data_IF_870031111897
#
_entry.id   IF_870031111897
#
_cell.length_a   1.000
_cell.length_b   1.000
_cell.length_c   1.000
_cell.angle_alpha   90.00
_cell.angle_beta   90.00
_cell.angle_gamma   90.00
#
_symmetry.space_group_name_H-M   'P 1'
#
loop_
_entity.id
_entity.type
_entity.pdbx_description
1 polymer ?
#
# COMPACT_ATOMS: atom_id res chain seq x y z
N UNK A 1 3.45 0.87 -1.98
CA UNK A 1 5.11 0.53 -1.52
C UNK A 1 6.33 0.12 -2.76
N UNK A 2 6.10 -1.08 -2.93
CA UNK A 2 6.62 -1.47 -3.68
C UNK A 2 6.88 -0.53 -5.31
N UNK A 3 5.50 -0.72 -6.15
CA UNK A 3 5.35 -0.22 -7.56
C UNK A 3 5.62 1.36 -7.30
N UNK A 4 5.48 2.02 -6.06
CA UNK A 4 5.74 3.22 -6.35
C UNK A 4 7.11 3.57 -5.79
N UNK A 5 7.95 2.85 -5.39
CA UNK A 5 9.47 3.41 -5.38
C UNK A 5 10.20 2.47 -7.06
N UNK A 6 9.66 1.88 -7.75
CA UNK A 6 9.82 1.14 -9.17
C UNK A 6 9.24 2.79 -10.42
N UNK A 7 8.69 3.23 -9.59
CA UNK A 7 8.06 4.24 -10.94
C UNK A 7 8.88 5.69 -10.49
N UNK A 8 9.07 6.73 -11.35
CA UNK A 8 9.70 7.88 -11.74
C UNK A 8 9.42 8.90 -10.46
N UNK A 9 10.04 9.49 -9.68
CA UNK A 9 9.45 10.36 -8.56
C UNK A 9 8.48 11.45 -8.91
N UNK A 10 8.86 11.98 -10.20
CA UNK A 10 7.77 12.89 -11.27
C UNK A 10 5.70 12.04 -11.35
N UNK A 11 5.80 10.99 -11.26
CA UNK A 11 4.64 9.88 -11.96
C UNK A 11 3.79 9.92 -10.37
N UNK A 12 5.27 9.02 -9.80
CA UNK A 12 4.16 8.47 -8.47
C UNK A 12 3.52 9.32 -7.55
N UNK A 13 4.03 10.94 -7.45
CA UNK A 13 3.68 11.45 -6.36
C UNK A 13 1.96 12.23 -6.94
N UNK A 14 1.84 12.48 -8.49
CA UNK A 14 0.56 12.34 -9.24
C UNK A 14 -0.72 10.89 -8.91
N UNK A 15 0.44 9.90 -9.50
CA UNK A 15 -0.24 8.87 -9.48
C UNK A 15 -1.07 8.37 -7.74
N UNK A 16 -0.46 8.73 -7.23
CA UNK A 16 -1.01 8.70 -5.89
C UNK A 16 -1.88 9.36 -5.31
N UNK A 17 -2.16 10.83 -5.80
CA UNK A 17 -3.34 11.71 -5.45
C UNK A 17 -4.67 11.20 -6.35
N UNK A 18 -4.37 11.41 -7.81
CA UNK A 18 -5.09 10.37 -8.33
C UNK A 18 -5.92 9.52 -8.09
N UNK A 19 -5.25 8.38 -7.82
CA UNK A 19 -5.04 6.85 -7.32
C UNK A 19 -6.05 7.02 -5.87
N UNK A 20 -6.00 8.32 -4.87
CA UNK A 20 -6.83 8.62 -3.64
C UNK A 20 -8.18 8.70 -4.07
N UNK A 21 -8.26 9.91 -5.56
CA UNK A 21 -9.46 10.16 -5.67
C UNK A 21 -10.37 9.13 -6.21
N UNK A 22 -10.26 8.31 -7.35
CA UNK A 22 -10.42 7.25 -7.57
C UNK A 22 -11.01 6.05 -6.65
N UNK A 23 -9.97 5.70 -5.72
CA UNK A 23 -10.21 4.79 -4.75
C UNK A 23 -11.30 5.34 -4.02
N UNK A 24 -11.88 6.30 -3.54
CA UNK A 24 -12.99 6.92 -3.04
C UNK A 24 -14.23 6.63 -3.99
N UNK A 25 -14.09 7.01 -5.08
CA UNK A 25 -15.23 6.38 -6.07
C UNK A 25 -15.76 5.21 -5.81
N UNK A 26 -14.87 3.96 -5.57
CA UNK A 26 -15.30 2.38 -5.68
C UNK A 26 -16.55 2.27 -4.19
N UNK A 27 -16.31 2.75 -3.20
CA UNK A 27 -17.28 2.15 -2.12
C UNK A 27 -18.43 3.42 -2.33
N UNK A 28 -18.32 4.64 -2.70
CA UNK A 28 -18.96 5.75 -2.93
C UNK A 28 -19.92 5.62 -3.37
N UNK A 29 -19.87 4.78 -5.17
CA UNK A 29 -20.65 4.81 -6.20
C UNK A 29 -21.13 2.99 -6.65
N UNK A 30 -20.40 2.19 -5.66
CA UNK A 30 -21.17 0.80 -5.47
C UNK A 30 -22.01 1.09 -4.58
N UNK A 31 -21.59 1.93 -2.85
CA UNK A 31 -22.96 1.00 -2.38
C UNK A 31 -24.07 2.17 -2.39
N UNK A 32 -23.86 3.49 -3.35
CA UNK A 32 -25.11 4.45 -3.49
C UNK A 32 -25.69 3.89 -4.72
N UNK A 33 -25.46 2.74 -5.56
CA UNK A 33 -26.01 2.23 -6.67
C UNK A 33 -26.81 1.13 -6.42
N UNK A 34 -25.82 0.09 -6.18
CA UNK A 34 -26.28 -1.23 -5.93
C UNK A 34 -26.55 -1.26 -4.06
N UNK A 35 -26.28 -0.79 -3.38
CA UNK A 35 -26.67 -1.15 -2.14
C UNK A 35 -28.15 -0.27 -1.82
N UNK A 36 -28.27 0.88 -2.41
CA UNK A 36 -29.42 1.62 -1.81
C UNK A 36 -30.25 0.83 -3.40
N UNK A 37 -30.13 1.31 -4.54
CA UNK A 37 -31.20 0.10 -5.41
C UNK A 37 -31.52 -1.28 -4.71
N UNK A 38 -30.50 -1.92 -3.68
CA UNK A 38 -31.37 -3.11 -3.19
C UNK A 38 -32.31 -2.85 -2.37
N UNK A 39 -32.18 -1.72 -1.41
CA UNK A 39 -33.79 -1.20 -0.72
C UNK A 39 -34.54 -0.94 -1.10
N UNK A 40 -34.66 0.07 -2.01
CA UNK A 40 -35.58 0.76 -3.12
C UNK A 40 -36.30 0.01 -4.10
N UNK A 41 -35.96 -1.67 -4.24
CA UNK A 41 -36.03 -2.39 -4.86
C UNK A 41 -37.23 -3.36 -3.83
N UNK A 42 -36.56 -3.56 -2.54
CA UNK A 42 -37.24 -4.09 -1.39
C UNK A 42 -37.10 -5.69 -2.04
N UNK A 43 -35.85 -5.56 -2.18
CA UNK A 43 -34.83 -7.38 -2.68
C UNK A 43 -35.33 -8.22 -1.35
N UNK A 44 -35.41 -8.94 -1.52
CA UNK A 44 -35.52 -10.17 -0.25
C UNK A 44 -34.16 -10.48 0.42
N UNK A 45 -33.24 -9.43 0.40
CA UNK A 45 -31.97 -9.42 0.55
C UNK A 45 -32.39 -10.03 2.15
N UNK A 46 -31.73 -11.33 3.37
CA UNK A 46 -31.67 -11.57 4.83
C UNK A 46 -30.53 -10.43 5.39
N UNK A 47 -30.19 -10.23 6.64
CA UNK A 47 -29.89 -9.98 7.11
C UNK A 47 -27.86 -10.59 7.12
N UNK A 48 -28.01 -11.90 6.96
CA UNK A 48 -27.09 -12.84 6.98
C UNK A 48 -26.57 -12.80 5.49
N UNK A 49 -27.22 -12.77 4.45
CA UNK A 49 -26.85 -12.62 3.10
C UNK A 49 -26.39 -11.30 2.51
N UNK A 50 -26.64 -9.88 3.65
CA UNK A 50 -25.99 -8.41 3.63
C UNK A 50 -24.90 -8.51 4.16
N UNK A 51 -24.49 -9.35 5.00
CA UNK A 51 -23.50 -9.32 6.11
C UNK A 51 -22.26 -10.47 5.50
N UNK A 52 -22.88 -11.41 4.58
CA UNK A 52 -21.73 -12.29 3.53
C UNK A 52 -21.60 -11.71 2.02
N UNK A 53 -21.90 -10.21 2.09
CA UNK A 53 -21.96 -9.19 0.90
C UNK A 53 -22.42 -9.70 -0.33
N UNK A 54 -23.40 -10.06 -0.42
CA UNK A 54 -24.29 -10.48 -1.58
C UNK A 54 -25.36 -9.60 -1.98
N UNK A 55 -25.20 -8.19 -1.20
CA UNK A 55 -26.15 -6.79 -1.40
C UNK A 55 -25.75 -6.68 -3.38
N UNK A 56 -24.38 -6.27 -3.63
CA UNK A 56 -24.03 -5.98 -4.66
C UNK A 56 -24.43 -6.96 -6.69
N UNK A 57 -24.44 -8.31 -5.77
CA UNK A 57 -24.53 -9.37 -6.57
C UNK A 57 -25.91 -9.71 -7.17
N UNK A 58 -26.71 -9.51 -5.47
CA UNK A 58 -28.58 -9.76 -5.84
C UNK A 58 -29.25 -8.66 -6.85
N UNK A 59 -28.20 -7.21 -6.17
CA UNK A 59 -29.13 -6.21 -6.76
C UNK A 59 -28.79 -5.95 -8.58
N UNK A 60 -27.73 -6.61 -8.65
CA UNK A 60 -27.07 -6.66 -10.47
C UNK A 60 -27.21 -7.56 -11.07
N UNK A 61 -28.10 -8.75 -10.57
CA UNK A 61 -28.94 -10.19 -10.60
C UNK A 61 -30.22 -9.74 -11.69
N UNK A 62 -30.72 -8.63 -10.44
CA UNK A 62 -32.19 -8.14 -10.90
C UNK A 62 -32.46 -7.19 -11.82
N UNK A 63 -31.43 -6.19 -11.69
CA UNK A 63 -31.46 -4.75 -12.24
C UNK A 63 -30.67 -5.89 -13.95
N UNK A 64 -29.90 -6.30 -14.26
CA UNK A 64 -29.40 -7.08 -15.70
C UNK A 64 -29.38 -8.04 -15.82
N UNK A 65 -30.34 -9.37 -15.13
CA UNK A 65 -30.64 -10.63 -15.24
C UNK A 65 -29.10 -11.35 -15.27
N UNK A 66 -28.63 -12.62 -15.53
CA UNK A 66 -27.59 -13.45 -15.15
C UNK A 66 -25.98 -12.67 -16.03
N UNK A 67 -26.69 -11.65 -16.77
CA UNK A 67 -25.43 -11.16 -17.56
C UNK A 67 -24.65 -9.80 -16.33
N UNK A 68 -25.48 -9.35 -15.18
CA UNK A 68 -25.37 -8.62 -13.92
C UNK A 68 -24.38 -9.30 -12.62
N UNK A 69 -24.97 -10.34 -12.74
CA UNK A 69 -24.00 -11.73 -11.25
C UNK A 69 -22.67 -11.63 -12.23
N UNK A 70 -22.54 -12.18 -13.42
CA UNK A 70 -21.58 -12.41 -13.81
C UNK A 70 -20.37 -11.25 -14.12
N UNK A 71 -20.94 -10.29 -14.48
CA UNK A 71 -20.16 -8.50 -14.56
C UNK A 71 -19.72 -9.02 -12.86
N UNK A 72 -20.67 -9.03 -12.16
CA UNK A 72 -20.22 -8.69 -10.10
C UNK A 72 -18.92 -9.77 -10.30
N UNK A 73 -18.95 -11.08 -10.22
CA UNK A 73 -18.17 -12.13 -9.85
C UNK A 73 -16.99 -11.99 -10.62
N UNK A 74 -16.77 -11.51 -12.14
CA UNK A 74 -15.68 -10.94 -12.70
C UNK A 74 -15.05 -9.62 -11.79
N UNK A 75 -15.91 -8.89 -11.33
CA UNK A 75 -14.96 -7.42 -10.91
C UNK A 75 -14.53 -8.57 -9.61
N UNK A 76 -15.10 -8.70 -8.82
CA UNK A 76 -14.40 -9.64 -7.80
C UNK A 76 -13.14 -10.33 -8.07
N UNK A 77 -13.37 -11.15 -9.03
CA UNK A 77 -12.17 -11.85 -9.11
C UNK A 77 -11.35 -11.24 -9.49
N UNK A 78 -11.31 -10.12 -10.38
CA UNK A 78 -9.96 -9.44 -11.07
C UNK A 78 -9.82 -8.75 -9.83
N UNK A 79 -10.36 -7.92 -8.81
CA UNK A 79 -9.93 -7.19 -7.63
C UNK A 79 -9.26 -8.01 -6.36
N UNK A 80 -9.33 -9.14 -6.39
CA UNK A 80 -9.23 -10.37 -5.19
C UNK A 80 -7.56 -10.82 -5.70
N UNK A 81 -7.96 -10.62 -6.97
CA UNK A 81 -6.80 -11.66 -7.78
C UNK A 81 -5.71 -10.43 -7.88
N UNK A 82 -5.85 -9.36 -8.24
CA UNK A 82 -4.64 -8.12 -8.35
C UNK A 82 -4.03 -7.86 -6.81
N UNK A 83 -5.50 -7.86 -5.98
CA UNK A 83 -4.59 -7.44 -4.85
C UNK A 83 -4.01 -8.47 -4.31
N UNK A 84 -4.03 -9.78 -3.81
CA UNK A 84 -3.74 -11.08 -3.59
C UNK A 84 -2.00 -11.21 -3.91
N UNK A 85 -2.05 -10.73 -5.40
CA UNK A 85 -0.64 -11.13 -5.92
C UNK A 85 0.14 -9.69 -5.12
N UNK A 86 -0.13 -8.47 -5.13
CA UNK A 86 0.62 -7.68 -4.81
C UNK A 86 1.22 -7.98 -2.86
N UNK A 87 -0.27 -8.42 -2.34
CA UNK A 87 0.30 -9.09 -0.77
C UNK A 87 1.06 -9.84 -0.69
N UNK A 88 0.98 -11.27 -1.80
CA UNK A 88 2.00 -12.40 -1.59
C UNK A 88 3.50 -11.94 -2.32
N UNK A 89 2.96 -10.94 -3.31
CA UNK A 89 4.72 -10.19 -3.28
C UNK A 89 5.38 -9.43 -2.00
N UNK A 90 4.62 -8.88 -1.65
CA UNK A 90 4.99 -8.16 -0.03
C UNK A 90 5.26 -9.18 1.05
N UNK A 91 4.57 -10.10 0.87
CA UNK A 91 4.87 -11.11 2.40
C UNK A 91 6.81 -11.38 1.72
N UNK A 92 6.50 -12.19 0.74
CA UNK A 92 7.69 -12.91 0.10
C UNK A 92 9.02 -11.60 -0.14
N UNK A 93 8.48 -11.06 -0.07
CA UNK A 93 9.85 -9.64 0.30
C UNK A 93 10.42 -9.34 1.26
N UNK A 94 9.32 -9.34 2.25
CA UNK A 94 9.48 -9.16 3.79
C UNK A 94 10.81 -10.58 4.04
N UNK A 95 9.92 -11.69 3.52
CA UNK A 95 11.20 -13.26 4.10
C UNK A 95 11.89 -13.18 3.55
N UNK A 96 12.52 -12.77 2.32
CA UNK A 96 13.71 -12.70 1.25
C UNK A 96 14.71 -11.31 1.87
N UNK A 97 14.41 -10.35 2.12
CA UNK A 97 15.15 -9.00 2.25
C UNK A 97 15.21 -9.21 3.84
N UNK A 98 14.49 -9.28 4.58
CA UNK A 98 14.66 -8.90 5.98
C UNK A 98 14.46 -10.00 6.94
N UNK A 99 14.24 -11.26 6.66
CA UNK A 99 14.54 -12.88 7.46
C UNK A 99 15.67 -13.09 6.95
N UNK A 100 15.56 -13.67 5.31
CA UNK A 100 16.79 -14.94 4.54
C UNK A 100 17.75 -13.56 4.73
N UNK A 101 17.85 -13.01 3.68
CA UNK A 101 19.16 -12.30 3.71
C UNK A 101 19.68 -11.64 5.08
N UNK A 102 18.73 -11.38 5.64
CA UNK A 102 19.27 -10.30 7.30
C UNK A 102 20.06 -11.21 8.35
N UNK A 103 19.48 -12.81 8.54
CA UNK A 103 19.61 -13.74 9.66
C UNK A 103 20.41 -14.96 8.71
N UNK A 104 19.99 -15.49 8.09
CA UNK A 104 20.58 -16.39 6.88
C UNK A 104 21.24 -16.57 6.45
N UNK A 105 21.19 -15.79 5.61
CA UNK A 105 22.07 -15.99 4.58
C UNK A 105 22.54 -14.58 3.63
N UNK A 106 23.39 -13.63 4.36
CA UNK A 106 23.86 -11.85 4.03
C UNK A 106 24.34 -11.88 2.84
N UNK A 107 25.09 -12.78 2.29
CA UNK A 107 25.22 -12.96 0.93
C UNK A 107 25.18 -13.75 -0.37
N UNK A 108 23.59 -13.95 0.06
CA UNK A 108 22.72 -14.13 -1.40
C UNK A 108 22.59 -14.16 -2.29
N UNK A 109 23.00 -14.60 -3.27
CA UNK A 109 22.57 -14.52 -5.06
C UNK A 109 21.25 -14.13 -5.16
N UNK A 110 20.97 -12.75 -6.06
CA UNK A 110 19.82 -12.60 -6.38
C UNK A 110 18.83 -13.73 -6.74
N UNK A 111 19.86 -15.01 -7.86
CA UNK A 111 18.73 -15.82 -7.94
C UNK A 111 18.40 -16.84 -6.89
N UNK A 112 19.01 -16.56 -5.83
CA UNK A 112 18.59 -17.32 -4.77
C UNK A 112 17.04 -17.16 -4.02
N UNK A 113 17.26 -15.43 -3.83
CA UNK A 113 16.01 -14.39 -3.37
C UNK A 113 14.73 -15.04 -4.13
N UNK A 114 14.91 -14.46 -5.76
CA UNK A 114 13.72 -15.24 -6.48
C UNK A 114 13.31 -15.74 -6.00
N UNK A 115 14.11 -17.65 -6.13
CA UNK A 115 13.72 -18.98 -5.86
C UNK A 115 12.89 -19.21 -4.51
N UNK A 116 13.35 -18.93 -3.61
CA UNK A 116 13.07 -18.54 -2.11
C UNK A 116 11.62 -17.78 -2.23
N UNK A 117 11.42 -16.48 -2.66
CA UNK A 117 10.40 -15.84 -3.11
C UNK A 117 9.39 -16.32 -3.37
N UNK A 118 9.13 -17.49 -4.98
CA UNK A 118 8.16 -18.39 -5.42
C UNK A 118 8.09 -19.24 -4.52
N UNK A 119 9.05 -19.82 -3.89
CA UNK A 119 8.67 -20.99 -2.75
C UNK A 119 7.52 -20.27 -1.35
N UNK A 120 7.88 -19.18 -0.97
CA UNK A 120 7.17 -18.25 0.07
C UNK A 120 6.01 -17.99 -0.86
N UNK A 121 5.81 -17.39 -1.80
CA UNK A 121 4.53 -17.15 -2.77
C UNK A 121 3.28 -18.35 -1.97
N UNK A 122 3.75 -19.55 -3.02
CA UNK A 122 2.97 -20.84 -2.95
C UNK A 122 2.96 -21.08 -1.73
N UNK A 123 3.60 -21.51 -0.77
CA UNK A 123 3.04 -21.73 0.24
C UNK A 123 2.11 -20.60 1.46
N UNK A 124 2.62 -19.40 1.22
CA UNK A 124 1.57 -18.30 1.90
C UNK A 124 0.53 -18.38 1.43
N UNK A 125 0.30 -18.46 -0.05
CA UNK A 125 -1.34 -18.59 -1.12
C UNK A 125 -1.73 -19.90 0.01
N UNK A 126 -1.28 -20.64 -0.40
CA UNK A 126 -2.20 -22.34 0.21
C UNK A 126 -2.37 -21.76 1.86
N UNK A 127 -1.48 -21.32 2.51
CA UNK A 127 -1.38 -20.72 3.84
C UNK A 127 -3.06 -19.81 4.13
N UNK A 128 -3.07 -19.16 3.41
CA UNK A 128 -4.11 -18.03 3.21
C UNK A 128 -5.42 -18.71 2.70
N UNK A 129 -5.17 -19.32 1.52
CA UNK A 129 -6.35 -19.86 1.02
C UNK A 129 -7.26 -21.35 2.42
N UNK A 130 -6.39 -21.69 3.11
CA UNK A 130 -7.06 -22.63 3.92
C UNK A 130 -7.14 -21.68 5.06
N UNK A 131 -6.54 -21.03 5.42
CA UNK A 131 -7.05 -20.02 6.45
C UNK A 131 -8.51 -19.31 6.06
N UNK A 132 -8.31 -19.01 5.16
CA UNK A 132 -9.59 -18.37 4.71
C UNK A 132 -10.88 -19.25 4.50
N UNK A 133 -10.96 -20.43 4.12
CA UNK A 133 -11.74 -21.68 4.42
C UNK A 133 -12.20 -22.01 5.49
N UNK A 134 -11.37 -21.94 6.64
CA UNK A 134 -11.58 -22.22 8.31
C UNK A 134 -12.25 -21.01 8.63
N UNK A 135 -12.00 -19.61 8.53
CA UNK A 135 -12.76 -18.39 8.70
C UNK A 135 -14.18 -18.68 8.70
N UNK A 136 -14.68 -18.85 6.91
CA UNK A 136 -15.54 -19.07 6.43
C UNK A 136 -16.49 -20.37 6.69
N UNK A 137 -16.00 -21.18 7.74
CA UNK A 137 -16.73 -22.19 8.03
C UNK A 137 -16.55 -22.23 9.79
N UNK A 138 -16.14 -21.17 10.54
CA UNK A 138 -16.66 -20.64 11.73
C UNK A 138 -17.51 -19.26 11.83
N UNK A 139 -17.97 -18.93 10.23
CA UNK A 139 -19.13 -18.07 10.35
C UNK A 139 -19.00 -16.73 10.60
N UNK A 140 -17.49 -16.24 10.63
CA UNK A 140 -16.92 -15.01 10.40
C UNK A 140 -17.43 -14.24 9.35
N UNK A 141 -18.09 -13.08 9.63
CA UNK A 141 -18.56 -12.44 8.21
C UNK A 141 -17.47 -11.89 7.59
N UNK A 142 -17.54 -10.95 6.40
CA UNK A 142 -16.53 -10.38 5.84
C UNK A 142 -16.58 -9.09 6.78
N UNK A 143 -17.53 -8.29 7.05
CA UNK A 143 -17.55 -6.96 7.68
C UNK A 143 -16.65 -7.19 9.30
N UNK A 144 -17.04 -8.29 10.06
CA UNK A 144 -16.44 -8.40 11.25
C UNK A 144 -14.97 -8.62 11.11
N UNK A 145 -14.33 -8.99 9.79
CA UNK A 145 -12.84 -9.34 9.92
C UNK A 145 -12.25 -8.15 9.27
N UNK A 146 -13.01 -7.35 8.54
CA UNK A 146 -12.38 -6.40 8.27
C UNK A 146 -12.37 -4.91 9.51
N UNK A 147 -13.44 -4.92 10.50
CA UNK A 147 -13.04 -4.10 11.50
C UNK A 147 -11.81 -4.95 12.19
N UNK A 148 -11.91 -6.03 12.42
CA UNK A 148 -10.70 -6.83 13.54
C UNK A 148 -9.32 -6.79 12.90
N UNK A 149 -9.41 -6.57 11.49
CA UNK A 149 -7.95 -6.48 10.71
C UNK A 149 -7.38 -5.09 11.76
N UNK A 150 -8.10 -4.01 11.50
CA UNK A 150 -7.70 -2.94 12.76
C UNK A 150 -7.35 -2.98 14.35
N UNK A 151 -7.97 -3.78 14.68
CA UNK A 151 -7.65 -4.21 16.04
C UNK A 151 -6.51 -5.11 16.29
N UNK A 152 -5.76 -5.85 14.83
CA UNK A 152 -4.88 -6.40 14.94
C UNK A 152 -3.98 -6.11 14.59
N UNK A 153 -4.14 -4.93 13.48
CA UNK A 153 -2.56 -4.34 13.10
C UNK A 153 -2.72 -2.94 13.23
N UNK A 154 -4.17 -2.15 13.66
CA UNK A 154 -3.98 -0.37 13.67
C UNK A 154 -2.55 -0.32 14.78
N UNK A 155 -2.35 -1.09 15.36
CA UNK A 155 -0.91 -0.54 16.06
C UNK A 155 0.26 -0.28 16.23
N UNK A 156 0.48 -0.59 14.59
CA UNK A 156 1.66 -0.21 13.41
C UNK A 156 1.27 1.40 13.31
N UNK A 157 0.37 1.67 12.58
CA UNK A 157 0.21 2.77 11.93
C UNK A 157 0.88 3.93 12.34
N UNK A 158 0.79 4.43 13.38
CA UNK A 158 1.59 5.60 14.18
C UNK A 158 3.24 5.65 13.95
N UNK A 159 3.87 4.36 14.56
CA UNK A 159 5.07 4.18 15.12
C UNK A 159 6.25 4.07 13.22
N UNK A 160 4.74 3.38 11.97
CA UNK A 160 5.63 3.26 10.57
C UNK A 160 5.48 4.77 10.33
N UNK A 161 4.71 5.38 10.62
CA UNK A 161 4.24 6.91 10.15
C UNK A 161 5.35 7.69 10.40
N UNK A 162 5.82 7.22 12.13
CA UNK A 162 6.99 8.45 13.07
C UNK A 162 7.70 7.72 11.95
N UNK A 163 8.61 6.62 12.44
CA UNK A 163 9.60 6.02 11.79
C UNK A 163 10.48 7.02 10.36
N UNK A 164 9.03 7.34 9.51
CA UNK A 164 9.46 8.06 8.41
C UNK A 164 9.72 9.69 8.69
N UNK A 165 8.38 10.29 8.91
CA UNK A 165 8.43 11.62 8.95
C UNK A 165 8.47 12.28 10.53
N UNK A 166 8.77 12.12 11.35
CA UNK A 166 9.55 12.30 12.65
C UNK A 166 10.88 11.69 12.94
N UNK A 167 11.69 12.98 13.19
CA UNK A 167 13.01 13.05 13.29
C UNK A 167 13.62 12.21 14.72
N UNK A 168 12.82 12.51 15.56
CA UNK A 168 12.95 12.04 16.73
C UNK A 168 12.19 11.11 17.60
N UNK A 169 11.81 10.10 16.64
CA UNK A 169 10.76 8.38 16.96
C UNK A 169 12.30 7.88 17.14
N UNK A 170 12.41 7.74 17.90
CA UNK A 170 13.41 6.22 18.28
C UNK A 170 12.89 5.17 18.30
N UNK A 171 13.89 4.03 18.54
CA UNK A 171 13.70 2.62 18.02
C UNK A 171 12.77 2.27 19.40
N UNK A 172 13.16 2.64 20.33
CA UNK A 172 12.49 2.24 21.46
C UNK A 172 10.69 2.63 21.58
N UNK A 173 10.56 3.83 21.04
CA UNK A 173 9.30 4.27 21.01
C UNK A 173 8.58 3.84 19.97
N UNK A 174 9.29 3.43 18.53
CA UNK A 174 8.69 2.69 17.57
C UNK A 174 7.66 1.17 18.31
N UNK A 175 9.25 0.59 18.79
CA UNK A 175 8.77 -0.69 19.09
C UNK A 175 7.87 -0.63 20.40
N UNK A 176 7.48 -0.30 21.49
CA UNK A 176 7.24 0.03 22.47
C UNK A 176 5.54 0.46 22.49
N UNK A 177 5.21 1.15 21.59
CA UNK A 177 4.05 2.21 20.99
C UNK A 177 3.05 0.97 20.08
N UNK A 178 4.28 0.15 18.90
CA UNK A 178 3.47 -0.66 18.07
C UNK A 178 2.84 -1.88 19.15
N UNK A 179 4.02 -2.49 20.28
CA UNK A 179 3.33 -3.44 20.96
C UNK A 179 2.17 -3.24 22.21
N UNK A 180 2.65 -2.02 22.81
CA UNK A 180 1.70 -1.51 23.78
C UNK A 180 0.31 -0.86 23.29
N UNK A 181 0.35 -0.80 22.19
CA UNK A 181 -0.99 0.02 21.30
C UNK A 181 -1.78 -1.50 21.29
N UNK A 182 -1.31 -2.45 20.73
CA UNK A 182 -1.60 -4.01 20.28
C UNK A 182 -2.35 -4.49 21.56
N UNK A 183 -1.28 -4.87 22.83
CA UNK A 183 -1.90 -5.06 23.70
C UNK A 183 -3.08 -4.57 24.69
N UNK A 184 -2.72 -2.93 24.40
CA UNK A 184 -4.14 -3.04 24.69
C UNK A 184 -5.45 -2.53 23.98
N UNK A 185 -5.01 -2.43 22.25
CA UNK A 185 -6.57 -2.91 21.94
C UNK A 185 -7.21 -4.47 21.80
N UNK A 186 -5.89 -5.21 22.14
CA UNK A 186 -7.02 -6.61 22.54
C UNK A 186 -7.24 -6.58 23.97
N UNK A 187 -6.61 -6.15 24.57
CA UNK A 187 -7.62 -6.02 26.22
C UNK A 187 -8.80 -4.77 26.20
N UNK A 188 -8.72 -4.13 25.67
CA UNK A 188 -10.12 -3.12 25.43
C UNK A 188 -10.96 -4.03 24.42
N UNK A 189 -10.61 -4.88 23.40
CA UNK A 189 -11.61 -5.49 22.74
C UNK A 189 -11.94 -6.57 23.53
N UNK A 190 -11.04 -7.58 24.26
CA UNK A 190 -12.17 -8.86 24.90
C UNK A 190 -12.71 -7.63 25.97
N UNK A 191 -11.88 -6.93 27.04
CA UNK A 191 -13.00 -6.49 28.07
C UNK A 191 -14.02 -5.94 27.70
N UNK A 192 -14.25 -4.68 26.51
CA UNK A 192 -15.39 -4.19 26.25
C UNK A 192 -16.37 -5.65 25.50
N UNK A 193 -16.07 -6.53 24.93
CA UNK A 193 -16.97 -7.84 24.64
C UNK A 193 -17.56 -8.01 25.68
N UNK A 194 -16.94 -8.69 27.01
CA UNK A 194 -16.90 -9.18 28.37
C UNK A 194 -18.63 -8.71 28.55
N UNK A 195 -18.43 -7.43 28.35
CA UNK A 195 -19.29 -6.32 29.00
C UNK A 195 -20.91 -6.85 28.74
N UNK A 196 -21.17 -7.29 27.44
CA UNK A 196 -22.33 -8.01 27.03
C UNK A 196 -22.75 -8.95 27.27
N UNK A 197 -23.74 -9.20 27.41
CA UNK A 197 -24.72 -10.48 27.94
C UNK A 197 -23.62 -11.70 27.07
N UNK A 198 -23.25 -12.63 27.60
CA UNK A 198 -22.80 -13.91 27.08
C UNK A 198 -21.50 -13.86 27.22
N UNK A 199 -20.94 -12.57 27.70
CA UNK A 199 -19.40 -12.55 27.59
C UNK A 199 -18.64 -12.64 26.16
N UNK A 200 -17.76 -13.15 26.23
CA UNK A 200 -16.71 -13.09 24.98
C UNK A 200 -16.84 -13.67 23.98
N UNK A 201 -17.99 -13.26 23.17
CA UNK A 201 -18.47 -14.02 21.80
C UNK A 201 -18.24 -14.05 20.40
N UNK A 202 -18.18 -14.39 19.58
CA UNK A 202 -18.23 -14.03 18.06
C UNK A 202 -18.39 -12.62 17.65
N UNK A 203 -20.24 -12.82 18.14
CA UNK A 203 -20.92 -11.75 18.03
C UNK A 203 -20.72 -10.61 18.88
N UNK A 204 -20.17 -10.76 20.26
CA UNK A 204 -19.79 -9.55 20.81
C UNK A 204 -18.74 -8.72 20.32
N UNK A 205 -17.44 -9.46 19.63
CA UNK A 205 -16.53 -9.29 19.54
C UNK A 205 -16.67 -8.44 18.00
N UNK A 206 -17.67 -8.44 17.39
CA UNK A 206 -17.96 -7.93 15.89
C UNK A 206 -18.95 -6.87 16.40
N UNK A 207 -19.89 -6.34 17.62
CA UNK A 207 -19.89 -5.08 18.00
C UNK A 207 -19.60 -4.04 17.20
N UNK A 208 -20.26 -3.11 16.28
CA UNK A 208 -19.47 -1.65 16.04
C UNK A 208 -18.78 -1.33 17.25
N UNK A 209 -19.50 -0.88 18.30
CA UNK A 209 -18.82 -0.01 19.64
C UNK A 209 -17.63 -0.37 20.19
N UNK A 210 -17.44 -2.15 20.15
CA UNK A 210 -16.38 -2.81 20.81
C UNK A 210 -14.87 -2.87 19.95
N UNK A 211 -15.28 -2.56 18.65
CA UNK A 211 -14.62 -2.87 17.25
C UNK A 211 -13.98 -1.32 17.43
N UNK A 212 -14.98 -0.28 17.37
CA UNK A 212 -14.95 1.07 17.26
C UNK A 212 -13.63 1.44 18.53
N UNK A 213 -13.88 1.02 19.72
CA UNK A 213 -12.84 0.96 20.92
C UNK A 213 -11.94 0.55 20.98
N UNK A 214 -11.54 -0.47 20.47
CA UNK A 214 -10.30 -1.28 20.01
C UNK A 214 -9.45 -0.63 19.32
N UNK A 215 -10.01 -0.31 17.92
CA UNK A 215 -9.68 0.03 16.97
C UNK A 215 -8.82 1.77 17.17
N UNK A 216 -9.39 2.32 17.66
CA UNK A 216 -9.42 3.87 18.46
C UNK A 216 -7.99 3.96 19.67
N UNK A 217 -8.21 2.46 20.54
CA UNK A 217 -6.84 2.31 21.48
C UNK A 217 -5.71 1.49 20.02
N UNK A 218 -6.04 0.94 19.37
CA UNK A 218 -4.95 0.24 19.20
C UNK A 218 -4.03 1.65 18.22
N UNK A 219 -4.82 2.65 17.96
CA UNK A 219 -3.95 3.64 16.97
C UNK A 219 -3.51 4.65 17.85
N UNK A 220 -4.42 5.25 18.93
CA UNK A 220 -4.13 6.27 19.39
C UNK A 220 -3.40 5.62 21.13
N UNK A 221 -3.61 4.60 21.30
CA UNK A 221 -2.77 4.34 22.44
C UNK A 221 -1.16 4.12 22.11
N UNK A 222 -0.93 3.63 20.78
CA UNK A 222 0.20 3.37 19.92
C UNK A 222 0.60 4.45 19.66
N UNK A 223 -0.09 5.72 19.19
CA UNK A 223 0.67 7.08 19.03
C UNK A 223 1.27 7.74 20.20
N UNK A 224 -0.03 7.50 21.77
CA UNK A 224 1.02 8.33 22.31
C UNK A 224 2.03 7.78 23.56
N UNK A 225 2.02 6.23 23.17
CA UNK A 225 3.30 5.30 23.93
C UNK A 225 4.05 5.53 22.84
N UNK A 226 4.10 5.68 21.38
CA UNK A 226 5.25 5.81 20.66
C UNK A 226 5.92 7.57 21.06
N UNK A 227 4.70 8.00 21.03
CA UNK A 227 5.24 9.76 21.65
C UNK A 227 6.20 9.53 22.42
N UNK A 228 5.24 9.49 24.05
CA UNK A 228 5.91 9.44 25.25
C UNK A 228 7.29 9.04 25.32
N UNK A 229 6.99 7.82 24.55
CA UNK A 229 8.81 6.60 25.16
C UNK A 229 9.75 7.38 24.30
N UNK A 230 9.61 8.07 23.10
CA UNK A 230 10.47 8.76 21.92
C UNK A 230 10.81 10.24 22.99
N UNK A 231 10.10 10.70 23.71
CA UNK A 231 10.29 11.87 23.93
C UNK A 231 11.31 11.84 25.43
N UNK A 232 11.16 10.86 25.96
CA UNK A 232 11.79 10.53 27.20
C UNK A 232 12.54 9.67 27.29
N UNK A 233 13.11 8.93 26.27
CA UNK A 233 14.26 8.63 25.59
C UNK A 233 14.70 8.87 24.19
N UNK A 234 15.56 9.90 24.55
CA UNK A 234 16.35 10.65 23.38
C UNK A 234 17.15 9.82 22.74
N UNK A 235 17.19 9.93 20.96
CA UNK A 235 18.19 9.12 20.75
C UNK A 235 18.60 10.12 19.34
N UNK A 236 19.87 10.08 19.04
CA UNK A 236 19.99 11.21 17.74
C UNK A 236 19.32 10.63 16.82
N UNK A 237 18.85 11.39 16.22
CA UNK A 237 18.04 11.69 15.06
C UNK A 237 18.80 10.79 13.56
N UNK A 238 18.17 10.14 13.16
CA UNK A 238 18.47 9.57 12.17
C UNK A 238 18.40 9.71 10.95
N UNK A 239 19.98 10.06 10.52
CA UNK A 239 20.13 10.39 9.41
C UNK A 239 19.56 9.63 7.91
N UNK A 240 18.53 9.83 7.44
CA UNK A 240 18.09 9.07 6.08
C UNK A 240 18.89 9.14 5.61
N UNK A 241 19.64 10.00 4.90
CA UNK A 241 20.40 10.45 3.36
C UNK A 241 21.71 9.46 3.67
N UNK A 242 22.50 9.29 4.74
CA UNK A 242 23.95 8.21 5.19
C UNK A 242 23.15 6.98 5.26
N UNK A 243 22.37 6.70 5.99
CA UNK A 243 21.73 5.40 6.36
C UNK A 243 21.24 4.49 4.89
N UNK A 244 20.85 5.59 3.77
CA UNK A 244 19.99 4.74 2.78
C UNK A 244 21.67 4.52 2.12
N UNK A 245 21.97 5.56 1.63
CA UNK A 245 23.74 5.25 0.85
C UNK A 245 24.49 4.02 1.36
N UNK A 246 24.19 3.58 2.91
CA UNK A 246 25.08 2.31 3.40
C UNK A 246 24.28 0.88 3.14
N UNK A 247 23.35 1.11 2.50
CA UNK A 247 22.45 -0.34 2.22
C UNK A 247 23.27 -0.84 1.06
N UNK A 248 24.10 -2.02 1.00
CA UNK A 248 24.54 -2.89 0.03
C UNK A 248 22.94 -3.56 -0.74
N UNK A 249 23.70 -2.83 -2.35
CA UNK A 249 22.94 -3.17 -3.39
C UNK A 249 23.16 -4.72 -4.08
N UNK A 250 22.13 -5.50 -4.22
CA UNK A 250 22.71 -7.04 -4.54
C UNK A 250 23.17 -6.79 -5.75
N UNK A 251 22.76 -5.86 -6.86
CA UNK A 251 23.43 -5.63 -8.04
C UNK A 251 23.08 -4.44 -8.48
N UNK A 252 24.45 -3.99 -8.79
CA UNK A 252 24.59 -2.51 -8.96
C UNK A 252 23.73 -1.76 -10.44
N UNK A 253 22.95 -1.55 -10.01
CA UNK A 253 21.50 -0.69 -10.46
C UNK A 253 22.46 0.76 -10.70
N UNK A 254 22.24 1.03 -12.21
CA UNK A 254 22.86 2.61 -12.98
C UNK A 254 21.52 3.51 -12.30
N UNK A 255 20.57 3.12 -12.23
CA UNK A 255 19.19 4.11 -11.61
C UNK A 255 19.10 4.01 -10.33
N UNK A 256 20.21 3.72 -9.37
CA UNK A 256 20.36 3.17 -7.87
C UNK A 256 20.51 4.98 -7.45
N UNK A 257 21.04 5.93 -8.36
CA UNK A 257 21.53 7.36 -7.69
C UNK A 257 20.94 8.19 -8.87
N UNK A 258 20.27 9.06 -7.85
CA UNK A 258 19.69 10.38 -8.46
C UNK A 258 20.82 11.47 -8.85
N UNK A 259 20.42 11.84 -9.23
CA UNK A 259 21.42 13.40 -10.13
C UNK A 259 20.37 14.50 -8.89
N UNK A 260 21.47 15.67 -8.88
CA UNK A 260 21.16 17.19 -7.78
C UNK A 260 19.88 17.47 -8.36
N UNK A 261 19.45 17.53 -9.85
CA UNK A 261 18.72 18.07 -10.35
C UNK A 261 17.38 17.17 -9.63
N UNK A 262 17.07 15.47 -9.98
CA UNK A 262 16.12 14.93 -9.75
C UNK A 262 16.10 15.21 -8.37
N UNK A 263 17.00 14.98 -7.55
CA UNK A 263 16.60 15.36 -5.56
C UNK A 263 15.85 16.64 -5.31
N UNK A 264 16.10 17.80 -6.31
CA UNK A 264 15.37 18.98 -6.34
C UNK A 264 13.72 18.92 -6.52
N UNK A 265 14.02 17.97 -7.54
CA UNK A 265 12.55 17.50 -8.15
C UNK A 265 11.81 16.96 -6.97
N UNK A 266 12.38 16.21 -6.38
CA UNK A 266 11.44 15.34 -5.26
C UNK A 266 11.17 15.69 -4.11
N UNK A 267 12.23 16.94 -3.72
CA UNK A 267 11.73 17.93 -2.82
C UNK A 267 10.35 18.77 -3.20
N UNK A 268 10.41 19.18 -4.67
CA UNK A 268 9.60 19.66 -4.67
C UNK A 268 7.97 19.20 -5.03
N UNK A 269 8.13 17.98 -5.51
CA UNK A 269 7.02 16.64 -5.73
C UNK A 269 6.21 16.30 -4.14
N UNK A 270 7.38 16.21 -3.11
CA UNK A 270 7.53 16.08 -1.49
C UNK A 270 6.18 17.15 -1.21
N UNK A 271 7.00 18.66 -1.22
CA UNK A 271 6.22 19.47 -0.19
C UNK A 271 4.41 19.61 -1.03
N UNK A 272 4.48 19.30 -2.41
CA UNK A 272 3.41 19.46 -3.25
C UNK A 272 2.16 18.50 -2.97
N UNK A 273 2.48 16.89 -2.60
CA UNK A 273 1.74 15.93 -2.20
C UNK A 273 1.69 16.11 -0.66
N UNK A 274 2.23 16.51 -0.05
CA UNK A 274 2.18 17.09 1.20
C UNK A 274 0.85 17.87 1.40
N UNK A 275 1.02 19.21 0.66
CA UNK A 275 -0.22 19.79 1.00
C UNK A 275 -1.56 19.32 0.52
N UNK A 276 -1.65 18.85 -0.94
CA UNK A 276 -2.85 17.83 -1.36
C UNK A 276 -3.55 17.12 -0.46
N UNK A 277 -2.51 16.05 -0.08
CA UNK A 277 -2.63 14.64 0.41
C UNK A 277 -3.34 15.04 1.93
N UNK A 278 -2.80 16.09 2.87
CA UNK A 278 -3.62 16.79 3.89
C UNK A 278 -5.26 17.25 3.61
N UNK A 279 -4.79 18.27 2.85
CA UNK A 279 -6.22 19.26 2.25
C UNK A 279 -7.18 17.74 1.97
N UNK A 280 -6.49 16.53 0.98
CA UNK A 280 -7.91 15.95 0.73
C UNK A 280 -8.20 15.00 1.56
N UNK A 281 -7.05 14.90 2.26
CA UNK A 281 -7.38 14.04 3.67
C UNK A 281 -8.74 14.43 4.69
N UNK A 282 -7.98 15.57 4.93
CA UNK A 282 -9.33 16.56 5.84
C UNK A 282 -10.82 16.68 5.40
N UNK A 283 -10.71 16.97 4.36
CA UNK A 283 -11.58 17.63 3.66
C UNK A 283 -12.50 16.29 3.29
N UNK A 284 -12.16 14.57 2.91
CA UNK A 284 -12.83 13.86 2.45
C UNK A 284 -12.70 12.92 3.87
N UNK A 285 -12.56 12.65 4.38
CA UNK A 285 -12.54 11.98 5.99
C UNK A 285 -13.18 12.70 7.10
N UNK A 286 -12.75 13.73 7.43
CA UNK A 286 -13.22 14.89 8.62
C UNK A 286 -14.04 15.73 8.16
N UNK A 287 -13.95 16.82 6.86
CA UNK A 287 -15.25 17.65 6.58
C UNK A 287 -16.73 17.11 6.05
N UNK A 288 -16.34 16.62 4.67
CA UNK A 288 -17.37 15.78 4.70
C UNK A 288 -18.13 14.86 5.10
N UNK A 289 -17.45 14.21 6.11
CA UNK A 289 -18.57 13.47 7.10
C UNK A 289 -18.90 14.06 8.04
N UNK A 290 -18.77 15.36 9.05
CA UNK A 290 -19.46 16.57 9.55
C UNK A 290 -20.35 16.92 9.18
N UNK A 291 -20.12 17.60 7.62
CA UNK A 291 -21.33 18.07 7.09
C UNK A 291 -22.53 17.45 6.32
N UNK A 292 -22.32 16.08 6.31
CA UNK A 292 -23.24 15.25 6.45
C UNK A 292 -24.06 14.34 7.48
N UNK A 293 -23.43 14.41 8.70
CA UNK A 293 -24.46 14.23 10.32
C UNK A 293 -25.35 14.77 10.18
N UNK A 294 -25.66 16.49 10.26
CA UNK A 294 -26.70 16.79 10.10
C UNK A 294 -27.67 17.03 9.13
N UNK A 295 -27.69 16.29 7.83
CA UNK A 295 -28.11 16.30 7.19
C UNK A 295 -29.78 15.60 7.10
N UNK A 296 -29.41 14.29 8.19
CA UNK A 296 -30.42 13.55 8.53
C UNK A 296 -30.97 12.86 7.07
N UNK A 297 -32.62 13.05 6.80
CA UNK A 297 -33.00 12.22 5.86
C UNK A 297 -33.22 13.18 4.82
N UNK A 298 -32.33 12.95 3.47
CA UNK A 298 -32.26 13.72 2.30
C UNK A 298 -33.43 13.80 1.72
N UNK A 299 -33.50 15.55 1.84
CA UNK A 299 -35.00 15.91 0.68
C UNK A 299 -34.55 15.57 -0.95
N UNK A 300 -35.49 15.50 -1.28
CA UNK A 300 -35.85 14.93 -3.44
C UNK A 300 -34.25 15.88 -4.12
N UNK A 301 -34.02 17.36 -3.26
CA UNK A 301 -32.93 18.44 -4.24
C UNK A 301 -31.63 17.96 -4.17
N UNK A 302 -31.06 17.20 -2.48
CA UNK A 302 -29.92 17.05 -1.97
C UNK A 302 -30.05 15.51 -2.71
N UNK A 303 -30.89 14.64 -2.54
CA UNK A 303 -30.46 13.55 -3.38
C UNK A 303 -30.28 13.18 -4.34
N UNK A 304 -30.86 13.97 -5.36
CA UNK A 304 -30.83 14.24 -7.05
C UNK A 304 -29.47 14.79 -6.94
N UNK A 305 -28.78 15.56 -6.06
CA UNK A 305 -27.38 16.22 -6.14
C UNK A 305 -26.47 15.00 -5.55
N UNK A 306 -26.78 13.58 -4.82
CA UNK A 306 -25.74 13.00 -4.44
C UNK A 306 -25.71 12.03 -5.07
N UNK A 307 -27.00 11.80 -5.97
CA UNK A 307 -26.80 10.49 -7.19
C UNK A 307 -25.88 11.56 -8.42
N UNK A 308 -26.40 12.23 -8.34
CA UNK A 308 -25.23 13.15 -10.31
C UNK A 308 -23.68 13.02 -9.54
N UNK A 309 -23.51 13.56 -8.33
CA UNK A 309 -22.04 13.63 -7.63
C UNK A 309 -21.32 11.87 -7.85
N UNK A 310 -22.08 11.11 -7.33
CA UNK A 310 -21.86 9.41 -7.51
C UNK A 310 -21.75 9.04 -8.97
N UNK A 311 -22.42 9.46 -9.75
CA UNK A 311 -22.50 9.20 -11.00
C UNK A 311 -21.28 9.73 -11.94
N UNK A 312 -21.14 11.12 -11.75
CA UNK A 312 -19.64 12.19 -12.33
C UNK A 312 -18.46 11.44 -11.54
N UNK A 313 -18.22 11.18 -10.49
CA UNK A 313 -17.00 10.71 -9.52
C UNK A 313 -16.78 9.81 -10.10
N UNK A 314 -18.13 8.34 -10.87
CA UNK A 314 -17.43 7.56 -11.25
C UNK A 314 -17.57 6.87 -12.37
N UNK A 315 -18.14 8.14 -13.37
CA UNK A 315 -17.52 8.09 -14.87
C UNK A 315 -15.98 8.69 -14.77
N UNK A 316 -15.82 10.32 -13.74
CA UNK A 316 -14.21 10.42 -14.09
C UNK A 316 -13.68 9.37 -13.79
N UNK A 317 -13.59 8.83 -12.41
CA UNK A 317 -12.47 7.67 -12.44
C UNK A 317 -12.46 6.54 -12.71
N UNK A 318 -12.99 6.28 -13.79
CA UNK A 318 -13.44 5.31 -14.83
C UNK A 318 -12.42 5.62 -15.94
N UNK A 319 -12.39 7.60 -16.29
CA UNK A 319 -11.96 7.96 -17.41
C UNK A 319 -10.41 7.78 -17.12
N UNK A 320 -9.90 8.42 -15.67
CA UNK A 320 -8.77 8.27 -15.23
C UNK A 320 -8.52 6.72 -15.14
N UNK A 321 -8.78 5.80 -14.83
CA UNK A 321 -8.18 4.76 -14.26
C UNK A 321 -8.19 3.44 -15.64
N UNK A 322 -8.77 3.86 -16.46
CA UNK A 322 -9.16 2.88 -17.80
C UNK A 322 -8.89 3.72 -18.65
N UNK A 323 -8.68 4.79 -19.39
CA UNK A 323 -8.10 5.30 -20.10
C UNK A 323 -6.94 6.33 -20.49
N UNK A 324 -6.62 6.79 -19.40
CA UNK A 324 -5.53 7.23 -18.53
C UNK A 324 -4.28 6.66 -19.32
N UNK A 325 -4.23 5.35 -18.22
CA UNK A 325 -3.07 4.62 -18.69
C UNK A 325 -2.69 4.22 -19.98
N UNK A 326 -3.72 3.82 -20.40
CA UNK A 326 -3.66 3.05 -21.83
C UNK A 326 -3.23 4.47 -22.73
N UNK A 327 -3.25 5.60 -22.56
CA UNK A 327 -3.19 6.79 -23.34
C UNK A 327 -1.45 7.40 -23.09
N UNK A 328 -0.83 6.99 -22.05
CA UNK A 328 0.24 7.52 -21.31
C UNK A 328 1.18 6.36 -22.30
N UNK A 329 0.31 5.09 -22.07
CA UNK A 329 1.74 3.50 -22.16
C UNK A 329 1.39 3.57 -23.87
N UNK A 330 0.28 4.36 -24.64
CA UNK A 330 0.17 4.34 -26.18
C UNK A 330 1.17 3.95 -27.01
N UNK A 331 2.28 4.89 -26.77
CA UNK A 331 3.72 4.37 -27.54
C UNK A 331 3.94 3.20 -27.36
N UNK A 332 4.50 2.69 -25.96
CA UNK A 332 4.27 0.89 -25.41
C UNK A 332 3.45 0.23 -25.94
N UNK A 333 2.38 0.70 -26.05
CA UNK A 333 1.58 -0.42 -26.85
C UNK A 333 1.52 -0.51 -28.30
N UNK A 334 1.72 0.93 -28.94
CA UNK A 334 2.16 0.36 -30.39
C UNK A 334 3.28 0.28 -31.10
N UNK A 335 4.17 0.58 -29.86
CA UNK A 335 5.65 -0.38 -30.15
C UNK A 335 5.62 -2.23 -30.08
N UNK A 336 4.69 -2.81 -29.50
CA UNK A 336 4.93 -3.75 -29.04
C UNK A 336 3.74 -4.35 -30.07
N UNK A 337 2.91 -3.58 -30.41
CA UNK A 337 1.88 -4.07 -31.59
C UNK A 337 2.57 -3.60 -32.71
N UNK A 338 3.13 -3.30 -33.17
CA UNK A 338 4.00 -2.55 -34.82
C UNK A 338 5.22 -3.59 -34.60
N UNK A 339 6.11 -4.63 -34.03
CA UNK A 339 7.13 -4.98 -33.14
C UNK A 339 7.97 -4.10 -33.68
N UNK A 340 8.25 -2.91 -33.35
CA UNK A 340 9.62 -2.11 -33.44
C UNK A 340 9.21 -1.39 -34.59
N UNK A 341 8.40 -1.60 -35.80
CA UNK A 341 8.54 -1.03 -37.00
C UNK A 341 7.96 0.42 -36.67
N UNK A 342 7.29 0.80 -35.80
CA UNK A 342 7.16 2.49 -35.54
C UNK A 342 7.69 2.52 -34.31
N UNK A 343 8.44 3.77 -34.18
CA UNK A 343 9.37 4.51 -32.91
C UNK A 343 8.29 5.78 -33.17
N UNK A 344 7.57 6.06 -32.27
CA UNK A 344 7.03 7.75 -32.03
C UNK A 344 7.98 8.22 -31.35
N UNK A 345 8.44 8.89 -32.19
CA UNK A 345 9.59 10.60 -31.76
C UNK A 345 8.91 11.07 -30.75
N UNK A 346 10.06 11.32 -29.45
CA UNK A 346 9.28 11.68 -28.23
C UNK A 346 9.62 13.08 -27.87
N UNK A 347 10.63 13.56 -29.10
CA UNK A 347 11.04 14.78 -28.71
C UNK A 347 11.68 15.61 -27.11
N UNK A 348 11.93 14.41 -26.79
CA UNK A 348 13.42 14.85 -26.12
C UNK A 348 14.41 13.55 -26.38
N UNK A 349 15.61 14.75 -26.70
CA UNK A 349 17.17 14.08 -26.30
C UNK A 349 17.35 12.92 -26.17
N UNK A 350 16.82 11.74 -26.15
CA UNK A 350 17.50 10.26 -25.40
C UNK A 350 18.50 10.11 -26.54
N UNK A 351 19.95 9.74 -25.94
CA UNK A 351 21.41 9.37 -26.41
C UNK A 351 20.55 7.70 -26.79
N UNK A 352 20.98 7.50 -27.75
CA UNK A 352 20.69 6.28 -28.22
C UNK A 352 21.44 4.89 -27.31
N UNK A 353 20.14 4.24 -26.60
CA UNK A 353 19.92 3.11 -25.83
C UNK A 353 20.99 2.18 -26.87
N UNK A 354 22.15 2.04 -27.43
CA UNK A 354 23.28 0.44 -27.97
C UNK A 354 21.89 -0.67 -27.69
N UNK A 355 21.33 -1.47 -28.62
CA UNK A 355 20.74 -2.61 -28.44
C UNK A 355 21.93 -3.45 -28.33
N UNK A 356 21.87 -4.48 -26.82
CA UNK A 356 22.04 -5.14 -26.71
C UNK A 356 21.94 -6.62 -27.39
N UNK A 357 22.36 -7.01 -28.46
CA UNK A 357 22.43 -8.29 -29.14
C UNK A 357 23.91 -8.10 -30.06
N UNK A 358 24.15 -9.25 -30.36
CA UNK A 358 25.36 -9.65 -31.57
C UNK A 358 26.78 -9.03 -31.69
N UNK A 359 27.73 -9.60 -31.10
CA UNK A 359 29.19 -9.67 -30.98
C UNK A 359 29.67 -10.58 -30.87
N UNK A 360 29.52 -12.10 -31.65
CA UNK A 360 30.83 -13.02 -31.58
C UNK A 360 31.73 -12.73 -32.27
N UNK A 361 33.18 -12.46 -31.59
CA UNK A 361 34.18 -12.84 -32.07
C UNK A 361 35.16 -12.41 -31.81
N UNK A 362 36.20 -13.08 -30.88
CA UNK A 362 37.50 -13.16 -30.66
C UNK A 362 38.51 -12.23 -30.26
N UNK A 363 39.85 -12.59 -29.50
CA UNK A 363 40.41 -11.51 -28.31
C UNK A 363 41.28 -10.45 -28.64
N UNK A 364 41.23 -9.53 -28.56
CA UNK A 364 42.36 -8.34 -27.94
C UNK A 364 42.26 -7.66 -27.00
N UNK A 365 43.68 -7.96 -26.42
CA UNK A 365 44.35 -7.50 -25.35
C UNK A 365 43.92 -6.22 -24.49
N UNK A 366 44.19 -6.87 -23.25
CA UNK A 366 43.52 -5.11 -22.27
C UNK A 366 45.23 -4.75 -21.54
N UNK A 367 45.25 -3.78 -21.74
CA UNK A 367 46.02 -2.91 -21.48
C UNK A 367 46.14 -2.89 -20.05
N UNK A 368 47.15 -2.18 -18.93
CA UNK A 368 46.69 -2.46 -17.76
C UNK A 368 46.62 -0.57 -17.26
N UNK A 369 45.63 -0.84 -16.67
CA UNK A 369 45.51 0.71 -16.04
C UNK A 369 44.44 0.86 -14.76
N UNK A 370 45.13 -0.34 -13.84
CA UNK A 370 44.87 -0.85 -12.45
C UNK A 370 45.30 -0.03 -11.26
N UNK A 371 46.12 1.02 -11.52
CA UNK A 371 46.99 1.52 -10.96
C UNK A 371 46.95 2.92 -9.90
N UNK A 372 45.58 3.46 -10.46
CA UNK A 372 44.80 4.39 -9.94
C UNK A 372 44.15 4.57 -8.80
N UNK A 373 43.31 3.34 -8.74
CA UNK A 373 42.30 3.25 -7.76
C UNK A 373 42.29 2.79 -6.65
N UNK A 374 43.50 2.29 -6.58
CA UNK A 374 43.89 1.46 -5.28
C UNK A 374 44.85 2.45 -4.61
N UNK A 375 45.60 3.44 -4.73
CA UNK A 375 45.94 4.24 -4.11
C UNK A 375 44.64 4.96 -3.31
N UNK A 376 43.78 5.62 -3.89
CA UNK A 376 42.71 6.27 -2.91
C UNK A 376 41.81 5.91 -2.43
N UNK A 377 42.05 4.10 -2.16
CA UNK A 377 41.09 3.41 -0.97
C UNK A 377 42.16 3.24 -0.14
N UNK A 378 43.45 3.35 -0.14
CA UNK A 378 44.44 3.10 0.83
C UNK A 378 44.55 4.54 1.73
N UNK A 379 44.83 5.72 1.27
CA UNK A 379 44.71 6.74 1.50
C UNK A 379 43.51 7.37 2.54
N UNK A 380 42.48 7.11 2.06
CA UNK A 380 41.08 6.85 3.00
C UNK A 380 40.81 5.94 4.50
N UNK A 381 41.48 4.77 3.96
CA UNK A 381 41.61 4.11 5.60
C UNK A 381 42.58 4.40 6.35
N UNK A 382 43.45 5.31 5.92
CA UNK A 382 45.01 5.92 6.95
C UNK A 382 44.12 6.77 7.43
N UNK A 383 43.19 7.62 7.03
CA UNK A 383 42.47 8.58 7.72
C UNK A 383 41.30 8.62 8.66
N UNK A 384 41.11 7.38 8.86
CA UNK A 384 39.81 6.98 10.09
C UNK A 384 40.37 6.11 10.92
N UNK A 385 41.48 6.04 11.45
CA UNK A 385 42.19 5.50 12.46
C UNK A 385 42.13 6.74 13.99
N UNK A 386 41.06 6.29 14.94
CA UNK A 386 41.32 7.54 16.06
C UNK A 386 42.07 7.12 16.67
N UNK A 387 43.06 8.17 17.58
CA UNK A 387 44.36 8.29 18.19
C UNK A 387 43.66 7.63 19.04
N UNK A 388 44.00 6.37 20.17
CA UNK A 388 44.31 5.71 20.96
C UNK A 388 45.81 6.16 22.01
N UNK A 389 45.39 7.43 22.96
CA UNK A 389 46.43 7.24 23.80
C UNK A 389 46.78 6.38 24.73
N UNK A 390 48.08 5.36 24.75
CA UNK A 390 48.44 5.28 25.59
C UNK A 390 50.32 4.74 25.30
#
# INVERSE_FOLDING_TARGET
WQSAIAATPTASWKGYLLGGLCWFAIPFTLATSLGLANVALSLPTTSGEAGAGLVPPSTAQHLMGDGGAVLVLLMLFMAVTSTGSAELIGVSSVIAYDVYRAYINPECTGKQIINLSRFVILAFGLIMGAFGIALNHIGISLGWLYLAMGVFIGSAVIPVAYSITWAGCTRLGAISGAGAGFVGALITWFAYAASYDGGVTVDNLGQNYVMLAANLVAILFSGFVCTVVSLVFKEEPCDWETTTKMIPLIEEDKNAHFTEAEMNEMDNAQRTISIWGWTLSIVLVVVWPLLTLPAGVFNKGYWTFWVALSITWGLVATASMVLLPVWEARRSVVGVLTCGSVVLDDGRDHAPTKNIDEESGSPHEISSDAGSATKQVDEALDAAQPEVEA
#
